data_IF_888555163591
#
_entry.id   IF_888555163591
#
_cell.length_a   1.000
_cell.length_b   1.000
_cell.length_c   1.000
_cell.angle_alpha   90.00
_cell.angle_beta   90.00
_cell.angle_gamma   90.00
#
_symmetry.space_group_name_H-M   'P 1'
#
loop_
_entity.id
_entity.type
_entity.pdbx_description
1 polymer ?
#
# COMPACT_ATOMS: atom_id res chain seq x y z
N UNK A 1 -11.12 -10.36 12.46
CA UNK A 1 -10.49 -9.41 11.78
C UNK A 1 -11.75 -7.96 11.00
N UNK A 2 -12.62 -8.46 9.96
CA UNK A 2 -13.19 -7.37 8.88
C UNK A 2 -14.05 -6.63 10.26
N UNK A 3 -14.35 -7.13 11.70
CA UNK A 3 -15.27 -6.08 12.81
C UNK A 3 -14.02 -4.79 13.18
N UNK A 4 -13.14 -4.80 12.97
CA UNK A 4 -12.42 -4.12 13.50
C UNK A 4 -12.84 -2.63 12.83
N UNK A 5 -12.61 -1.30 13.41
CA UNK A 5 -12.20 -0.35 12.70
C UNK A 5 -11.33 -0.33 11.48
N UNK A 6 -11.91 1.19 10.59
CA UNK A 6 -11.11 0.98 9.49
C UNK A 6 -9.53 1.27 9.85
N UNK A 7 -9.37 2.57 10.80
CA UNK A 7 -8.14 2.99 11.20
C UNK A 7 -6.68 1.60 11.23
N UNK A 8 -7.97 0.78 12.02
CA UNK A 8 -6.94 -0.52 12.74
C UNK A 8 -6.71 -1.26 11.37
N UNK A 9 -7.63 -1.60 10.57
CA UNK A 9 -7.21 -2.36 9.60
C UNK A 9 -6.01 -1.99 8.53
N UNK A 10 -6.50 -0.36 8.56
CA UNK A 10 -5.35 -0.03 7.53
C UNK A 10 -3.71 -0.12 8.14
N UNK A 11 -3.70 0.65 9.71
CA UNK A 11 -2.41 -0.24 9.97
C UNK A 11 -2.38 -1.60 10.30
N UNK A 12 -2.83 -2.87 10.10
CA UNK A 12 -2.51 -4.08 10.12
C UNK A 12 -2.00 -4.42 8.92
N UNK A 13 -3.02 -3.68 7.89
CA UNK A 13 -2.49 -3.66 6.25
C UNK A 13 -0.73 -2.76 6.41
N UNK A 14 -0.75 -1.84 7.20
CA UNK A 14 0.59 -1.05 7.07
C UNK A 14 1.79 -1.67 7.33
N UNK A 15 1.62 -3.20 8.25
CA UNK A 15 2.70 -3.69 8.74
C UNK A 15 2.95 -4.83 7.85
N UNK A 16 2.42 -5.24 6.76
CA UNK A 16 2.95 -6.14 5.56
C UNK A 16 3.99 -5.45 4.14
N UNK A 17 4.84 -6.08 4.82
CA UNK A 17 5.40 -5.38 3.71
C UNK A 17 5.75 -6.05 2.69
N UNK A 18 6.41 -7.15 2.22
CA UNK A 18 6.10 -8.18 1.07
C UNK A 18 4.56 -8.14 0.30
N UNK A 19 5.05 -7.74 -0.98
CA UNK A 19 3.32 -7.64 -1.90
C UNK A 19 2.91 -8.90 -2.39
N UNK A 20 3.56 -10.11 -2.05
CA UNK A 20 2.86 -11.08 -2.23
C UNK A 20 2.02 -11.64 -1.22
N UNK A 21 2.78 -11.49 0.41
CA UNK A 21 1.56 -11.28 1.40
C UNK A 21 0.38 -10.83 1.42
N UNK A 22 0.60 -9.37 0.75
CA UNK A 22 -0.41 -8.51 0.59
C UNK A 22 -1.78 -8.83 -0.21
N UNK A 23 -1.51 -9.76 -1.05
CA UNK A 23 -1.91 -10.63 -2.33
C UNK A 23 -2.50 -10.88 -1.56
N UNK A 24 -1.91 -12.29 -0.88
CA UNK A 24 -2.83 -13.17 -0.04
C UNK A 24 -3.17 -12.77 0.74
N UNK A 25 -3.24 -11.88 1.18
CA UNK A 25 -4.24 -11.39 2.96
C UNK A 25 -5.33 -10.80 1.94
N UNK A 26 -5.43 -9.96 0.59
CA UNK A 26 -6.46 -9.59 0.42
C UNK A 26 -7.51 -10.95 -0.43
N UNK A 27 -7.07 -12.12 -0.43
CA UNK A 27 -7.54 -13.10 -1.16
C UNK A 27 -8.60 -13.71 -0.02
N UNK A 28 -8.24 -12.91 1.10
CA UNK A 28 -9.26 -14.11 2.53
C UNK A 28 -10.12 -13.56 2.55
N UNK A 29 -10.66 -12.00 1.59
CA UNK A 29 -11.96 -11.61 2.16
C UNK A 29 -12.11 -10.27 0.64
N UNK A 30 -13.50 -10.61 0.35
CA UNK A 30 -13.84 -9.90 -1.04
C UNK A 30 -13.99 -8.21 -0.28
N UNK A 31 -13.87 -8.35 0.98
CA UNK A 31 -13.99 -6.60 1.72
C UNK A 31 -12.24 -6.23 1.57
N UNK A 32 -11.39 -7.06 1.65
CA UNK A 32 -9.74 -6.27 1.96
C UNK A 32 -9.44 -5.95 0.55
N UNK A 33 -9.61 -6.65 -0.67
CA UNK A 33 -8.87 -5.84 -1.82
C UNK A 33 -9.38 -4.14 -1.53
N UNK A 34 -10.53 -4.08 -1.46
CA UNK A 34 -10.41 -2.29 -1.37
C UNK A 34 -9.74 -1.32 -0.49
N UNK A 35 -9.08 -2.08 0.35
CA UNK A 35 -8.40 -1.68 1.47
C UNK A 35 -6.95 -1.54 1.24
N UNK A 36 -6.89 -2.81 0.15
CA UNK A 36 -5.26 -3.04 -0.10
C UNK A 36 -4.61 -1.91 -1.79
N UNK A 37 -5.79 -2.27 -2.67
CA UNK A 37 -5.64 -1.80 -3.65
C UNK A 37 -6.09 -0.52 -3.87
N UNK A 38 -6.16 0.43 -4.62
CA UNK A 38 -4.51 0.63 -4.85
C UNK A 38 -3.26 1.28 -3.75
N UNK A 39 -3.70 1.65 -2.73
CA UNK A 39 -3.22 2.33 -1.97
C UNK A 39 -2.09 1.58 -1.30
N UNK A 40 -1.92 0.24 -0.70
CA UNK A 40 -0.43 -0.51 0.06
C UNK A 40 -0.04 -1.10 -1.28
N UNK A 41 -0.47 -1.87 -2.18
CA UNK A 41 0.27 -3.00 -3.32
C UNK A 41 0.97 -1.34 -4.23
N UNK A 42 0.05 -0.72 -4.65
CA UNK A 42 0.75 0.26 -5.53
C UNK A 42 1.89 1.17 -5.27
N UNK A 43 2.21 1.30 -3.86
CA UNK A 43 3.08 2.28 -3.36
C UNK A 43 3.51 1.92 -2.50
N UNK A 44 3.74 -0.12 -2.39
CA UNK A 44 5.03 -0.78 -1.35
C UNK A 44 6.62 -0.98 -2.36
N UNK A 45 6.34 -1.15 -3.17
CA UNK A 45 7.36 -1.48 -4.36
C UNK A 45 7.66 0.00 -5.39
N UNK A 46 7.87 0.77 -5.47
CA UNK A 46 8.50 2.05 -6.54
C UNK A 46 9.09 1.19 -7.56
N UNK A 47 8.83 0.47 -8.56
CA UNK A 47 9.47 -0.01 -9.72
C UNK A 47 9.33 1.10 -10.82
N UNK A 48 9.86 2.16 -10.69
CA UNK A 48 9.90 3.32 -12.03
C UNK A 48 11.34 4.17 -12.64
N UNK A 49 11.24 4.12 -13.15
CA UNK A 49 12.37 5.06 -13.29
C UNK A 49 12.89 5.82 -12.88
N UNK A 50 13.74 6.43 -12.05
CA UNK A 50 14.63 7.63 -11.35
C UNK A 50 14.02 8.84 -12.40
N UNK A 51 14.28 8.39 -13.58
CA UNK A 51 13.97 9.84 -14.78
C UNK A 51 12.25 10.62 -14.64
N UNK A 52 11.29 9.46 -14.51
CA UNK A 52 9.94 10.10 -14.34
C UNK A 52 10.05 10.61 -13.63
N UNK A 53 10.13 12.08 -13.66
CA UNK A 53 9.80 13.03 -12.52
C UNK A 53 8.50 13.48 -12.45
N UNK A 54 7.38 13.00 -13.06
CA UNK A 54 5.96 13.26 -12.61
C UNK A 54 5.67 12.11 -11.64
N UNK A 55 6.40 11.17 -11.63
CA UNK A 55 6.28 10.25 -10.50
C UNK A 55 6.46 10.77 -8.95
N UNK A 56 7.56 11.03 -9.15
CA UNK A 56 8.43 11.69 -7.68
C UNK A 56 7.57 13.36 -7.56
N UNK A 57 7.51 13.67 -8.12
CA UNK A 57 6.72 15.47 -8.02
C UNK A 57 5.50 14.80 -7.31
N UNK A 58 4.83 13.88 -7.90
CA UNK A 58 3.47 13.43 -7.32
C UNK A 58 3.95 13.07 -5.77
N UNK A 59 4.76 12.10 -5.78
CA UNK A 59 4.80 11.54 -4.57
C UNK A 59 5.17 12.58 -3.33
N UNK A 60 6.16 13.31 -4.09
CA UNK A 60 6.50 14.45 -2.91
C UNK A 60 5.44 15.82 -2.71
N UNK A 61 4.21 15.43 -3.28
CA UNK A 61 2.85 16.45 -3.21
C UNK A 61 2.72 15.48 -2.13
N UNK A 62 2.31 14.01 -2.08
CA UNK A 62 1.50 12.90 -1.43
C UNK A 62 2.19 12.25 -0.62
N UNK A 63 2.58 12.96 0.74
CA UNK A 63 3.24 12.32 2.17
C UNK A 63 2.96 11.13 2.08
N UNK A 64 1.42 11.04 2.29
CA UNK A 64 0.78 9.83 2.81
C UNK A 64 0.90 8.83 2.36
N UNK A 65 1.28 8.83 0.84
CA UNK A 65 1.53 7.55 -0.30
C UNK A 65 3.32 7.32 0.23
N UNK A 66 4.02 8.47 0.07
CA UNK A 66 5.41 7.80 0.83
C UNK A 66 5.77 6.86 2.25
N UNK A 67 4.95 7.49 2.47
CA UNK A 67 4.50 7.16 4.15
C UNK A 67 4.59 5.44 3.56
N UNK A 68 3.67 4.87 2.83
CA UNK A 68 3.19 3.29 2.19
C UNK A 68 4.64 2.52 1.51
N UNK A 69 5.69 3.48 1.14
CA UNK A 69 6.78 3.04 0.43
C UNK A 69 7.84 2.09 1.70
N UNK A 70 8.24 1.01 0.94
CA UNK A 70 9.19 0.07 1.92
C UNK A 70 10.17 -0.11 0.93
N UNK A 71 11.23 -0.17 1.48
CA UNK A 71 12.63 -0.26 1.19
C UNK A 71 13.10 -1.54 0.93
N UNK A 72 13.58 -2.46 0.58
CA UNK A 72 13.78 -4.11 0.54
C UNK A 72 15.73 -3.67 1.19
#
# INVERSE_FOLDING_TARGET
>A
LLQLPFDILEEIVSQIDHPRDLISFAQISRKLPDLIVPDHIQYRYICDDSNRTKLWNYLALHRNLVARIRWV
#
